data_IF_697250002928
#
_entry.id   IF_697250002928
#
_cell.length_a   1.000
_cell.length_b   1.000
_cell.length_c   1.000
_cell.angle_alpha   90.00
_cell.angle_beta   90.00
_cell.angle_gamma   90.00
#
_symmetry.space_group_name_H-M   'P 1'
#
loop_
_entity.id
_entity.type
_entity.pdbx_description
1 polymer ?
#
# COMPACT_ATOMS: atom_id res chain seq x y z
N UNK A 1 -24.08 5.04 7.74
CA UNK A 1 -22.70 5.17 7.52
C UNK A 1 -23.17 4.23 6.01
N UNK A 2 -22.76 4.90 4.68
CA UNK A 2 -22.51 4.05 3.60
C UNK A 2 -21.63 2.84 3.64
N UNK A 3 -21.78 1.58 2.91
CA UNK A 3 -21.35 0.40 2.99
C UNK A 3 -19.94 0.81 2.21
N UNK A 4 -18.62 1.05 2.98
CA UNK A 4 -17.10 0.91 2.41
C UNK A 4 -17.14 0.21 0.92
N UNK A 5 -15.88 0.83 0.41
CA UNK A 5 -16.42 0.57 -1.28
C UNK A 5 -15.05 -0.85 -1.22
N UNK A 6 -14.08 -0.86 -0.54
CA UNK A 6 -13.53 -2.20 -0.35
C UNK A 6 -13.89 -2.44 1.39
N UNK A 7 -13.47 -3.67 1.66
CA UNK A 7 -13.39 -4.41 2.99
C UNK A 7 -12.97 -5.26 2.84
N UNK A 8 -11.45 -5.55 3.15
CA UNK A 8 -10.63 -6.59 3.90
C UNK A 8 -10.61 -7.22 5.36
N UNK A 9 -11.23 -8.45 5.61
CA UNK A 9 -10.96 -8.81 6.69
C UNK A 9 -10.19 -10.17 7.12
N UNK A 10 -9.68 -10.29 7.94
CA UNK A 10 -9.06 -11.29 8.92
C UNK A 10 -7.78 -11.89 7.68
N UNK A 11 -7.32 -11.13 6.35
CA UNK A 11 -6.86 -11.19 5.76
C UNK A 11 -5.26 -12.11 5.94
N UNK A 12 -4.83 -13.42 6.14
CA UNK A 12 -4.20 -14.26 5.86
C UNK A 12 -3.10 -14.33 4.36
N UNK A 13 -1.81 -14.42 4.56
CA UNK A 13 -1.12 -14.98 3.17
C UNK A 13 0.55 -15.86 3.95
N UNK A 14 -0.08 -17.05 3.18
CA UNK A 14 1.31 -18.00 4.27
C UNK A 14 2.16 -18.78 2.64
N UNK A 15 2.83 -18.57 2.74
CA UNK A 15 3.81 -18.87 1.48
C UNK A 15 4.68 -20.16 1.97
N UNK A 16 4.92 -20.75 1.43
CA UNK A 16 5.29 -22.50 1.78
C UNK A 16 6.82 -22.44 1.20
N UNK A 17 8.04 -22.13 1.85
CA UNK A 17 9.61 -22.33 1.78
C UNK A 17 9.89 -24.01 1.66
N UNK A 18 11.01 -23.70 0.40
CA UNK A 18 10.99 -25.14 -0.06
C UNK A 18 12.28 -25.57 -0.42
N UNK A 19 13.10 -26.75 0.06
CA UNK A 19 14.34 -26.56 0.13
C UNK A 19 14.72 -26.46 -1.12
N UNK A 20 15.91 -25.71 -1.84
CA UNK A 20 16.49 -25.19 -3.02
C UNK A 20 16.56 -26.92 -4.08
N UNK A 21 17.07 -28.19 -3.25
CA UNK A 21 17.31 -29.36 -4.25
C UNK A 21 16.05 -29.79 -3.98
N UNK A 22 15.92 -30.55 -2.99
CA UNK A 22 14.78 -31.50 -2.93
C UNK A 22 12.85 -30.91 -3.05
N UNK A 23 12.61 -29.64 -2.98
CA UNK A 23 11.70 -29.09 -3.32
C UNK A 23 10.72 -29.23 -2.18
N UNK A 24 11.25 -30.17 -0.98
CA UNK A 24 10.64 -30.55 0.02
C UNK A 24 9.73 -29.11 0.94
N UNK A 25 8.63 -29.18 1.28
CA UNK A 25 8.22 -27.99 2.06
C UNK A 25 9.14 -28.11 3.26
N UNK A 26 9.97 -27.05 3.85
CA UNK A 26 10.70 -27.10 4.75
C UNK A 26 10.17 -26.20 6.25
N UNK A 27 8.96 -25.44 5.84
CA UNK A 27 8.52 -24.28 6.44
C UNK A 27 7.79 -23.20 5.73
N UNK A 28 6.65 -22.46 6.64
CA UNK A 28 6.18 -20.94 5.81
C UNK A 28 6.86 -20.20 6.31
N UNK A 29 6.73 -18.92 5.12
CA UNK A 29 6.28 -17.35 5.81
C UNK A 29 5.09 -16.80 5.56
N UNK A 30 5.18 -16.24 6.69
CA UNK A 30 3.16 -15.44 7.07
C UNK A 30 3.88 -14.50 6.40
N UNK A 31 3.26 -13.54 5.48
CA UNK A 31 3.96 -12.66 5.03
C UNK A 31 2.58 -11.53 5.38
N UNK A 32 1.41 -11.78 5.93
CA UNK A 32 -0.30 -11.32 6.34
C UNK A 32 -0.40 -12.01 6.97
N UNK A 33 -0.71 -11.62 8.20
CA UNK A 33 -1.38 -12.20 9.67
C UNK A 33 -2.55 -11.28 9.99
N UNK A 34 -3.53 -11.66 9.70
CA UNK A 34 -5.09 -11.39 10.57
C UNK A 34 -4.76 -9.63 10.03
N UNK A 35 -4.66 -9.23 8.87
CA UNK A 35 -4.58 -7.99 8.76
C UNK A 35 -6.41 -7.23 8.00
N UNK A 36 -7.34 -6.58 8.98
CA UNK A 36 -8.38 -5.85 8.61
C UNK A 36 -7.97 -4.45 8.16
N UNK A 37 -8.62 -4.21 7.08
CA UNK A 37 -8.89 -2.97 6.19
C UNK A 37 -10.43 -2.31 5.64
N UNK A 38 -10.64 -1.30 5.77
CA UNK A 38 -11.42 -0.77 4.45
C UNK A 38 -11.08 0.60 3.93
N UNK A 39 -11.57 0.88 3.01
CA UNK A 39 -11.13 2.13 2.18
C UNK A 39 -13.08 2.58 1.78
N UNK A 40 -13.48 3.51 1.90
CA UNK A 40 -14.54 3.98 2.19
C UNK A 40 -14.24 5.16 0.53
N UNK A 41 -15.69 4.97 -0.21
CA UNK A 41 -15.92 6.43 -1.83
C UNK A 41 -14.97 7.46 -1.46
N UNK A 42 -14.02 7.83 -2.61
CA UNK A 42 -13.79 9.15 -2.65
C UNK A 42 -12.02 9.42 -1.21
N UNK A 43 -12.01 7.92 -0.63
CA UNK A 43 -10.54 7.98 0.64
C UNK A 43 -9.57 7.81 0.19
N UNK A 44 -8.47 8.28 0.50
CA UNK A 44 -7.10 7.84 0.64
C UNK A 44 -6.86 6.61 1.53
N UNK A 45 -6.32 5.63 1.69
CA UNK A 45 -5.76 4.91 2.71
C UNK A 45 -4.66 4.58 2.98
N UNK A 46 -3.67 5.14 3.52
CA UNK A 46 -1.95 4.91 3.28
C UNK A 46 -1.83 3.72 4.30
N UNK A 47 -1.12 3.28 3.76
CA UNK A 47 -0.43 1.88 4.07
C UNK A 47 1.27 2.11 4.33
N UNK A 48 1.68 2.03 5.65
CA UNK A 48 3.20 2.35 5.84
C UNK A 48 3.47 0.91 6.64
N UNK A 49 5.08 1.30 6.94
CA UNK A 49 5.84 0.39 7.62
C UNK A 49 7.38 -0.11 7.08
N UNK A 50 8.03 -0.89 7.60
CA UNK A 50 9.60 -0.84 7.04
C UNK A 50 9.35 -2.22 5.80
N UNK A 51 10.49 -2.12 5.14
CA UNK A 51 10.50 -3.04 3.62
C UNK A 51 10.46 -4.43 4.43
N UNK A 52 9.68 -4.87 3.24
CA UNK A 52 9.30 -6.78 3.88
C UNK A 52 8.30 -6.86 4.63
N UNK A 53 7.69 -5.67 5.17
CA UNK A 53 6.23 -6.02 6.49
C UNK A 53 5.13 -6.51 6.06
N UNK A 54 5.17 -6.77 4.46
CA UNK A 54 4.48 -7.31 4.03
C UNK A 54 2.63 -6.48 3.43
N UNK A 55 3.52 -5.06 3.05
CA UNK A 55 2.86 -4.38 2.26
C UNK A 55 2.16 -4.60 0.30
N UNK A 56 3.32 -4.74 0.24
CA UNK A 56 2.98 -5.17 -1.25
C UNK A 56 2.41 -6.47 -0.81
N UNK A 57 1.98 -7.10 -0.17
CA UNK A 57 1.61 -8.70 -0.51
C UNK A 57 -0.21 -8.49 -0.25
N UNK A 58 -0.34 -7.34 1.08
CA UNK A 58 -2.15 -6.57 0.96
C UNK A 58 -2.42 -5.99 0.06
N UNK A 59 -1.10 -4.96 -0.56
CA UNK A 59 -1.89 -4.88 -2.33
C UNK A 59 -2.20 -5.64 -3.17
N UNK A 60 -1.48 -6.61 -3.32
CA UNK A 60 -2.03 -7.88 -4.26
C UNK A 60 -3.07 -8.69 -3.96
N UNK A 61 -2.95 -9.02 -2.74
CA UNK A 61 -4.54 -9.81 -2.05
C UNK A 61 -5.67 -8.99 -2.30
N UNK A 62 -5.14 -7.38 -2.03
CA UNK A 62 -6.54 -6.24 -2.43
C UNK A 62 -7.18 -6.76 -3.36
N UNK A 63 -5.98 -6.54 -4.59
CA UNK A 63 -6.57 -6.52 -6.24
C UNK A 63 -6.80 -8.23 -6.79
N UNK A 64 -6.85 -9.10 -5.80
CA UNK A 64 -6.91 -10.16 -6.14
C UNK A 64 -5.76 -11.13 -7.49
N UNK A 65 -4.28 -10.32 -7.51
CA UNK A 65 -3.21 -10.55 -7.95
C UNK A 65 -2.83 -12.08 -7.57
N UNK A 66 -2.90 -11.93 -5.87
CA UNK A 66 -3.14 -13.13 -5.18
C UNK A 66 -3.82 -13.46 -4.52
N UNK A 67 -3.94 -15.00 -3.91
CA UNK A 67 -5.96 -15.61 -3.48
C UNK A 67 -5.31 -15.19 -1.89
N UNK A 68 -5.98 -15.08 -1.28
CA UNK A 68 -5.13 -15.28 0.71
C UNK A 68 -5.30 -16.42 0.78
N UNK A 69 -4.43 -16.72 1.69
CA UNK A 69 -4.82 -18.12 2.22
C UNK A 69 -6.16 -17.95 3.20
N UNK A 70 -6.44 -16.93 3.87
CA UNK A 70 -7.89 -17.12 4.87
C UNK A 70 -8.03 -15.40 4.42
N UNK A 71 -9.18 -15.62 5.15
CA UNK A 71 -10.04 -13.90 5.35
C UNK A 71 -10.91 -14.07 3.98
N UNK A 72 -11.38 -12.79 4.44
CA UNK A 72 -12.32 -12.24 3.13
C UNK A 72 -12.04 -10.98 2.37
N UNK A 73 -12.04 -10.56 1.18
CA UNK A 73 -12.31 -9.29 0.87
C UNK A 73 -13.53 -9.06 -0.36
N UNK A 74 -14.45 -8.11 0.46
CA UNK A 74 -15.06 -7.32 -0.39
C UNK A 74 -15.42 -6.16 -0.95
N UNK A 75 -15.57 -6.17 -2.58
CA UNK A 75 -15.22 -5.08 -3.05
C UNK A 75 -16.82 -4.35 -3.49
N UNK A 76 -17.00 -2.99 -3.68
CA UNK A 76 -18.29 -2.82 -4.17
C UNK A 76 -19.36 -3.75 -3.83
N UNK A 77 -19.66 -4.09 -2.34
CA UNK A 77 -20.18 -4.71 -2.12
C UNK A 77 -20.35 -6.87 -2.49
N UNK A 78 -19.36 -6.66 -3.57
CA UNK A 78 -18.71 -8.07 -3.92
C UNK A 78 -17.90 -8.71 -3.08
N UNK A 79 -17.72 -10.37 -2.92
CA UNK A 79 -16.60 -11.32 -2.06
C UNK A 79 -16.05 -11.21 -3.68
N UNK A 80 -14.83 -11.44 -3.42
CA UNK A 80 -13.62 -11.22 -4.11
C UNK A 80 -12.80 -13.00 -3.49
N UNK A 81 -12.33 -13.30 -2.50
CA UNK A 81 -11.39 -13.84 -1.94
C UNK A 81 -11.80 -15.30 -2.74
N UNK A 82 -13.28 -15.68 -3.24
CA UNK A 82 -13.69 -17.04 -3.90
C UNK A 82 -13.85 -16.84 -5.02
N UNK A 83 -13.60 -15.89 -5.78
CA UNK A 83 -13.62 -15.66 -7.36
C UNK A 83 -12.65 -16.37 -8.00
N UNK A 84 -12.98 -17.12 -9.30
CA UNK A 84 -12.37 -17.33 -10.23
C UNK A 84 -11.67 -16.11 -11.23
N UNK A 85 -10.72 -16.41 -12.07
CA UNK A 85 -10.05 -15.44 -12.66
C UNK A 85 -11.49 -14.81 -13.96
N UNK A 86 -12.19 -15.56 -14.25
CA UNK A 86 -13.67 -15.32 -15.18
C UNK A 86 -14.10 -14.29 -14.84
N UNK A 87 -14.88 -14.90 -13.41
CA UNK A 87 -15.64 -13.71 -12.91
C UNK A 87 -14.45 -12.41 -12.08
N UNK A 88 -13.23 -12.59 -11.68
CA UNK A 88 -12.19 -11.19 -11.57
C UNK A 88 -12.46 -10.60 -12.90
N UNK A 89 -12.58 -10.91 -14.15
CA UNK A 89 -12.36 -10.21 -15.56
C UNK A 89 -13.26 -8.63 -15.21
N UNK A 90 -15.01 -8.65 -14.78
CA UNK A 90 -15.27 -7.17 -14.76
C UNK A 90 -15.11 -6.72 -13.44
N UNK A 91 -14.65 -6.98 -12.53
CA UNK A 91 -14.22 -6.63 -11.07
C UNK A 91 -12.52 -6.06 -11.48
N UNK A 92 -11.77 -6.16 -12.15
CA UNK A 92 -10.64 -5.93 -12.93
C UNK A 92 -10.77 -4.42 -13.20
N UNK A 93 -11.79 -3.99 -13.76
CA UNK A 93 -11.93 -2.58 -14.51
C UNK A 93 -12.21 -1.99 -13.27
N UNK A 94 -12.89 -1.73 -12.48
CA UNK A 94 -13.30 -1.09 -10.97
C UNK A 94 -12.53 -0.73 -10.22
N UNK A 95 -11.41 -1.58 -9.89
CA UNK A 95 -10.48 -2.09 -9.36
C UNK A 95 -9.04 -2.68 -9.58
N UNK A 96 -7.81 -1.65 -9.80
CA UNK A 96 -6.92 -1.70 -10.53
C UNK A 96 -5.44 -1.40 -9.68
N UNK A 97 -3.93 -1.24 -10.42
CA UNK A 97 -2.88 -1.17 -9.84
C UNK A 97 -1.75 -0.78 -10.57
N UNK A 98 -1.06 0.21 -9.28
CA UNK A 98 -0.01 0.44 -10.36
C UNK A 98 1.07 0.11 -9.40
N UNK A 99 2.45 0.08 -10.02
CA UNK A 99 3.24 -0.99 -9.44
C UNK A 99 4.46 -0.26 -8.86
N UNK A 100 5.00 -0.71 -7.82
CA UNK A 100 6.67 0.26 -7.52
C UNK A 100 7.70 0.49 -8.56
N UNK A 101 7.60 -0.16 -9.78
CA UNK A 101 8.63 -0.61 -10.76
C UNK A 101 7.85 -0.12 -12.01
N UNK A 102 7.77 1.24 -12.15
CA UNK A 102 7.21 1.47 -13.95
C UNK A 102 7.89 0.16 -14.75
N UNK A 103 9.11 -0.06 -15.09
CA UNK A 103 9.38 -0.64 -16.56
C UNK A 103 8.95 -2.16 -16.46
N UNK A 104 9.40 -2.25 -15.38
CA UNK A 104 8.68 -3.87 -15.30
C UNK A 104 7.69 -4.20 -15.26
N UNK A 105 6.89 -3.01 -14.65
CA UNK A 105 5.33 -3.16 -15.55
C UNK A 105 4.96 -3.11 -17.12
N UNK A 106 5.60 -2.54 -18.23
CA UNK A 106 4.88 -2.30 -18.92
C UNK A 106 5.84 -2.91 -19.71
N UNK A 107 5.64 -3.52 -20.45
CA UNK A 107 5.90 -4.72 -22.42
C UNK A 107 6.97 -3.77 -23.20
N UNK A 108 8.56 -3.66 -22.87
CA UNK A 108 9.66 -3.09 -23.56
C UNK A 108 8.98 -2.86 -25.17
N UNK A 109 8.41 -4.44 -25.61
CA UNK A 109 8.17 -4.35 -26.97
C UNK A 109 6.72 -3.79 -27.62
N UNK A 110 5.85 -3.16 -26.69
CA UNK A 110 4.97 -2.55 -27.44
C UNK A 110 4.49 -0.92 -27.09
N UNK A 111 4.86 -0.30 -27.84
CA UNK A 111 4.45 1.10 -27.81
C UNK A 111 3.26 1.68 -26.73
N UNK A 112 3.53 2.83 -26.18
CA UNK A 112 2.32 3.63 -24.72
C UNK A 112 1.13 3.30 -25.93
N UNK A 113 0.74 3.85 -27.01
CA UNK A 113 -0.66 3.15 -27.46
C UNK A 113 -0.98 1.88 -27.11
N UNK A 114 -0.52 0.71 -27.43
CA UNK A 114 -0.51 -0.55 -27.44
C UNK A 114 -0.71 -0.78 -25.86
N UNK A 115 -0.04 -0.37 -24.89
CA UNK A 115 -0.19 -0.46 -23.66
C UNK A 115 -1.50 -0.28 -22.76
N UNK A 116 -1.48 1.09 -23.13
CA UNK A 116 -2.42 1.53 -22.68
C UNK A 116 -4.05 1.30 -23.32
N UNK A 117 -3.87 0.42 -24.70
CA UNK A 117 -5.05 -0.53 -24.97
C UNK A 117 -5.60 -1.95 -24.72
N UNK A 118 -3.97 -2.63 -24.48
CA UNK A 118 -4.12 -3.67 -24.03
C UNK A 118 -5.17 -4.54 -23.14
N UNK A 119 -5.67 -3.85 -21.91
CA UNK A 119 -6.27 -3.52 -21.09
C UNK A 119 -8.03 -4.07 -21.68
N UNK A 120 -8.42 -3.41 -22.87
CA UNK A 120 -9.59 -3.34 -22.96
C UNK A 120 -9.50 -4.61 -24.15
N UNK A 121 -8.16 -4.79 -25.06
CA UNK A 121 -8.29 -6.21 -26.15
C UNK A 121 -8.61 -7.31 -25.25
N UNK A 122 -7.89 -7.18 -23.96
CA UNK A 122 -7.61 -8.88 -23.30
C UNK A 122 -9.22 -8.98 -22.98
N UNK A 123 -10.12 -8.04 -23.02
CA UNK A 123 -11.74 -8.02 -22.38
C UNK A 123 -12.51 -8.16 -23.49
N UNK A 124 -12.24 -7.90 -24.82
CA UNK A 124 -12.80 -7.40 -26.14
C UNK A 124 -13.81 -6.47 -25.89
N UNK A 125 -13.22 -5.78 -25.10
CA UNK A 125 -13.87 -3.85 -25.39
C UNK A 125 -13.09 -3.07 -26.12
N UNK A 126 -14.26 -2.08 -26.31
CA UNK A 126 -13.01 -0.92 -26.80
C UNK A 126 -13.08 -0.02 -25.90
N UNK A 127 -11.91 1.07 -26.37
CA UNK A 127 -11.38 2.02 -25.17
C UNK A 127 -12.64 3.19 -25.04
N UNK A 128 -12.33 3.24 -23.81
CA UNK A 128 -13.71 4.71 -23.18
C UNK A 128 -13.13 5.97 -23.41
N UNK A 129 -12.25 6.29 -23.82
CA UNK A 129 -11.51 7.53 -24.29
C UNK A 129 -10.16 7.50 -25.36
N UNK A 130 -9.93 8.30 -26.46
CA UNK A 130 -9.02 7.98 -26.90
C UNK A 130 -7.56 8.32 -25.90
N UNK A 131 -6.83 7.66 -26.54
CA UNK A 131 -4.90 7.47 -25.94
C UNK A 131 -4.40 8.56 -25.55
N UNK A 132 -4.32 9.85 -26.59
CA UNK A 132 -4.18 10.74 -26.26
C UNK A 132 -4.32 11.77 -25.32
N UNK A 133 -5.86 11.61 -24.76
CA UNK A 133 -6.08 12.49 -23.96
C UNK A 133 -6.31 11.27 -22.74
N UNK A 134 -6.23 10.13 -22.31
CA UNK A 134 -5.63 9.76 -21.64
C UNK A 134 -3.71 10.03 -20.76
N UNK A 135 -2.99 9.93 -22.06
CA UNK A 135 -1.86 10.57 -21.39
C UNK A 135 -1.93 12.08 -21.16
N UNK A 136 -3.14 13.22 -22.07
CA UNK A 136 -2.62 14.09 -21.49
C UNK A 136 -3.13 14.68 -19.84
N UNK A 137 -4.31 13.44 -19.80
CA UNK A 137 -4.44 13.57 -18.10
C UNK A 137 -3.38 13.62 -17.19
N UNK A 138 -2.93 12.68 -17.57
CA UNK A 138 -0.81 12.37 -16.90
C UNK A 138 -0.07 13.17 -17.30
N UNK A 139 -0.32 14.17 -17.57
CA UNK A 139 0.30 15.55 -18.16
C UNK A 139 1.76 15.04 -19.11
N UNK A 140 1.76 14.31 -20.31
CA UNK A 140 2.43 13.57 -20.91
C UNK A 140 1.52 14.21 -22.64
N UNK A 141 2.52 14.09 -23.40
CA UNK A 141 1.74 15.04 -24.65
C UNK A 141 1.69 13.58 -25.97
N UNK A 142 0.62 14.01 -26.59
CA UNK A 142 -0.32 13.10 -27.60
C UNK A 142 0.62 12.20 -28.49
N UNK A 143 1.75 12.59 -28.94
CA UNK A 143 2.57 12.11 -29.75
C UNK A 143 3.49 11.32 -28.95
N UNK A 144 3.68 11.31 -27.55
CA UNK A 144 4.29 10.13 -26.71
C UNK A 144 3.46 8.49 -27.26
N UNK A 145 2.47 8.66 -27.96
CA UNK A 145 1.95 7.41 -28.04
C UNK A 145 2.21 6.71 -28.74
N UNK A 146 3.37 6.60 -29.76
CA UNK A 146 3.75 6.22 -30.51
C UNK A 146 5.20 5.28 -30.35
N UNK A 147 5.34 5.88 -29.13
CA UNK A 147 7.08 6.06 -28.27
C UNK A 147 7.25 4.15 -27.86
N UNK A 148 8.35 4.09 -27.24
CA UNK A 148 8.13 2.86 -26.49
C UNK A 148 8.57 3.15 -25.31
N UNK A 149 8.92 2.63 -23.88
CA UNK A 149 8.94 2.71 -22.72
C UNK A 149 10.08 3.18 -22.30
N UNK A 150 11.11 2.19 -23.13
CA UNK A 150 12.86 2.71 -22.89
C UNK A 150 13.08 4.31 -23.32
N UNK A 151 12.01 4.75 -24.15
CA UNK A 151 12.71 6.23 -24.49
C UNK A 151 12.08 7.44 -23.31
N UNK A 152 11.53 6.79 -22.17
CA UNK A 152 11.15 7.29 -21.39
C UNK A 152 12.07 7.78 -20.02
N UNK A 153 11.70 8.57 -19.58
CA UNK A 153 12.24 9.07 -17.62
C UNK A 153 11.46 8.00 -16.73
N UNK A 154 11.87 7.96 -15.92
CA UNK A 154 11.11 6.95 -14.66
C UNK A 154 10.55 7.55 -14.22
N UNK A 155 10.28 8.77 -14.03
CA UNK A 155 8.68 9.55 -13.88
C UNK A 155 7.82 9.72 -14.94
N UNK A 156 8.38 9.94 -16.53
CA UNK A 156 7.28 9.69 -17.24
C UNK A 156 6.41 7.93 -17.47
N UNK A 157 7.45 7.25 -17.38
CA UNK A 157 7.57 5.74 -17.47
C UNK A 157 6.36 5.60 -16.16
N UNK A 158 6.45 6.16 -15.10
CA UNK A 158 5.41 5.85 -13.42
C UNK A 158 3.92 7.08 -14.39
N UNK A 159 3.79 7.94 -15.11
CA UNK A 159 3.11 8.68 -15.69
C UNK A 159 1.93 7.60 -16.35
N UNK A 160 2.74 6.71 -17.31
CA UNK A 160 2.20 5.72 -18.40
C UNK A 160 1.21 4.08 -17.41
N UNK A 161 2.42 4.29 -16.34
CA UNK A 161 1.49 3.11 -15.39
C UNK A 161 0.33 3.86 -15.02
N UNK A 162 -0.20 4.93 -14.40
CA UNK A 162 -0.90 5.18 -13.73
C UNK A 162 -1.74 5.23 -15.07
N UNK A 163 -1.92 6.45 -16.05
CA UNK A 163 -2.67 6.64 -17.13
C UNK A 163 -2.99 5.01 -17.56
N UNK A 164 -2.29 3.46 -17.60
CA UNK A 164 -3.01 2.25 -17.45
C UNK A 164 -3.93 1.78 -16.90
N UNK A 165 -3.09 2.33 -15.18
CA UNK A 165 -4.57 2.14 -14.53
C UNK A 165 -6.01 2.55 -14.26
N UNK A 166 -5.93 3.82 -15.26
CA UNK A 166 -7.00 4.63 -15.38
C UNK A 166 -8.05 4.39 -16.43
N UNK A 167 -7.17 3.82 -17.64
CA UNK A 167 -7.79 3.62 -18.98
C UNK A 167 -9.50 2.66 -18.99
N UNK A 168 -9.65 2.29 -17.34
CA UNK A 168 -11.31 1.77 -17.72
C UNK A 168 -11.74 3.02 -16.75
N UNK A 169 -11.38 3.83 -16.28
CA UNK A 169 -11.74 4.86 -14.99
C UNK A 169 -12.48 3.57 -13.81
N UNK A 170 -11.44 3.21 -12.77
CA UNK A 170 -11.46 2.44 -11.75
C UNK A 170 -12.26 3.12 -10.56
N UNK A 171 -12.71 2.76 -9.92
CA UNK A 171 -13.34 3.21 -8.51
C UNK A 171 -12.30 3.46 -7.21
N UNK A 172 -11.54 2.04 -7.50
CA UNK A 172 -9.77 1.81 -6.86
C UNK A 172 -8.93 1.73 -7.21
N UNK A 173 -7.70 2.47 -7.10
CA UNK A 173 -6.56 2.33 -7.43
C UNK A 173 -5.61 1.66 -6.18
N UNK A 174 -5.22 0.38 -6.45
CA UNK A 174 -3.70 0.04 -5.75
C UNK A 174 -2.67 0.77 -5.83
N UNK A 175 -2.17 1.99 -4.88
CA UNK A 175 -0.68 1.99 -5.70
C UNK A 175 0.21 1.63 -4.51
N UNK A 176 1.19 0.58 -5.49
CA UNK A 176 2.25 0.20 -4.46
C UNK A 176 3.46 0.52 -4.72
N UNK A 177 3.79 1.51 -3.93
CA UNK A 177 5.27 2.57 -3.88
C UNK A 177 5.54 2.97 -4.98
N UNK A 178 4.66 3.71 -5.20
CA UNK A 178 4.56 4.37 -6.72
C UNK A 178 5.04 5.92 -6.91
N UNK A 179 5.74 6.02 -5.80
CA UNK A 179 7.19 7.15 -5.78
C UNK A 179 8.57 6.46 -5.35
N UNK A 180 8.75 5.36 -4.91
CA UNK A 180 9.78 4.66 -4.05
C UNK A 180 10.99 4.78 -5.27
N UNK A 181 10.73 5.14 -6.49
CA UNK A 181 12.26 5.21 -7.27
C UNK A 181 12.45 6.01 -7.99
N UNK A 182 11.91 7.01 -7.25
CA UNK A 182 11.68 8.38 -7.85
C UNK A 182 12.48 9.69 -7.32
N UNK A 183 13.44 10.36 -7.77
CA UNK A 183 14.01 11.96 -6.96
C UNK A 183 13.04 12.59 -6.52
N UNK A 184 13.07 13.36 -5.47
CA UNK A 184 12.40 13.57 -4.46
C UNK A 184 11.38 14.60 -5.16
N UNK A 185 11.91 15.64 -6.30
CA UNK A 185 10.96 16.29 -7.18
C UNK A 185 10.04 15.97 -7.61
N UNK A 186 10.53 15.15 -8.92
CA UNK A 186 9.28 14.05 -9.18
C UNK A 186 8.11 13.49 -8.36
N UNK A 187 8.50 12.76 -6.90
CA UNK A 187 7.60 12.22 -6.45
C UNK A 187 6.38 13.42 -5.87
N UNK A 188 7.11 14.35 -5.47
CA UNK A 188 5.53 15.90 -5.14
C UNK A 188 5.13 15.76 -6.13
N UNK A 189 5.64 15.75 -7.86
CA UNK A 189 5.13 15.84 -8.75
C UNK A 189 3.75 14.38 -9.09
N UNK A 190 3.94 13.60 -9.16
CA UNK A 190 3.42 11.95 -9.44
C UNK A 190 2.16 12.26 -8.10
N UNK A 191 2.61 12.51 -6.27
CA UNK A 191 1.56 13.05 -5.71
C UNK A 191 0.54 13.63 -5.91
N UNK A 192 0.94 14.97 -6.30
CA UNK A 192 0.24 15.89 -6.67
C UNK A 192 -0.50 15.26 -7.95
N UNK A 193 -0.37 15.08 -8.82
CA UNK A 193 -1.30 14.04 -10.17
C UNK A 193 -2.19 13.01 -9.47
N UNK A 194 -1.64 12.19 -8.43
CA UNK A 194 -2.94 11.43 -7.87
C UNK A 194 -3.84 12.32 -7.08
N UNK A 195 -3.88 13.51 -6.59
CA UNK A 195 -4.72 14.10 -5.91
C UNK A 195 -5.22 14.65 -7.07
N UNK A 196 -5.09 15.49 -7.79
CA UNK A 196 -6.04 16.21 -8.99
C UNK A 196 -6.61 15.03 -9.95
N UNK A 197 -6.31 13.76 -9.93
CA UNK A 197 -7.22 12.77 -10.70
C UNK A 197 -8.20 11.91 -9.53
N UNK A 198 -7.50 12.48 -8.20
CA UNK A 198 -8.63 11.90 -7.44
C UNK A 198 -9.74 12.58 -7.07
N UNK A 199 -9.55 14.13 -7.52
CA UNK A 199 -10.52 15.15 -7.20
C UNK A 199 -11.26 15.17 -8.83
N UNK A 200 -10.70 14.89 -9.43
CA UNK A 200 -11.34 14.57 -11.30
C UNK A 200 -12.13 13.24 -11.70
N UNK A 201 -12.13 12.25 -11.19
CA UNK A 201 -12.37 11.60 -11.85
C UNK A 201 -13.26 10.58 -10.26
N UNK A 202 -13.08 11.43 -8.89
CA UNK A 202 -13.53 10.46 -7.71
C UNK A 202 -13.20 9.03 -7.67
N UNK A 203 -11.65 9.45 -7.47
CA UNK A 203 -11.43 7.97 -7.38
C UNK A 203 -10.86 7.94 -5.51
N UNK A 204 -10.83 6.53 -5.65
CA UNK A 204 -10.34 5.93 -4.33
C UNK A 204 -8.89 5.32 -4.35
N UNK A 205 -8.30 5.25 -3.43
CA UNK A 205 -6.68 4.84 -3.29
C UNK A 205 -6.44 3.73 -1.64
N UNK A 206 -5.59 3.15 -2.26
CA UNK A 206 -4.84 2.29 -1.01
C UNK A 206 -3.72 2.67 -1.61
N UNK A 207 -2.73 3.58 -0.91
CA UNK A 207 -1.61 4.07 -1.10
C UNK A 207 -0.72 3.54 -0.49
N UNK A 208 0.49 2.42 -0.90
CA UNK A 208 1.33 1.59 0.19
C UNK A 208 2.31 2.84 -0.02
N UNK A 209 3.82 2.69 1.04
CA UNK A 209 4.40 3.28 0.79
C UNK A 209 5.51 3.00 2.08
N UNK A 210 6.70 3.31 2.05
CA UNK A 210 7.91 3.38 2.95
C UNK A 210 7.89 4.83 3.57
N UNK A 211 7.68 5.86 2.75
CA UNK A 211 8.43 7.54 3.16
C UNK A 211 6.54 7.95 3.54
N UNK A 212 6.84 8.28 5.31
CA UNK A 212 6.04 8.43 5.63
C UNK A 212 5.47 10.48 5.34
N UNK A 213 6.33 11.15 4.93
CA UNK A 213 6.25 12.16 4.28
C UNK A 213 5.44 12.23 3.18
N UNK A 214 5.53 11.02 2.05
CA UNK A 214 4.60 11.19 0.99
C UNK A 214 3.72 10.54 1.18
N UNK A 215 2.90 9.69 1.94
CA UNK A 215 1.99 9.27 2.78
C UNK A 215 1.14 10.27 3.52
N UNK A 216 1.79 11.11 3.80
CA UNK A 216 1.07 12.26 4.90
C UNK A 216 0.52 13.24 4.17
N UNK A 217 0.92 14.01 2.76
CA UNK A 217 0.84 14.29 1.85
C UNK A 217 -0.58 14.09 1.06
N UNK A 218 -0.50 11.98 0.76
CA UNK A 218 -1.57 12.01 -0.45
C UNK A 218 -3.21 11.34 0.72
N UNK A 219 -2.98 10.82 2.08
CA UNK A 219 -3.93 9.51 2.66
C UNK A 219 -4.64 10.99 3.31
N UNK A 220 -5.74 10.44 3.64
CA UNK A 220 -6.96 10.81 5.00
C UNK A 220 -6.62 10.05 5.73
N UNK A 221 -6.51 8.57 6.17
CA UNK A 221 -6.12 7.88 7.08
C UNK A 221 -4.78 6.69 6.58
N UNK A 222 -4.60 6.35 8.16
CA UNK A 222 -3.27 5.53 7.32
C UNK A 222 -3.59 4.47 8.57
N UNK A 223 -2.71 3.10 7.71
CA UNK A 223 -2.78 1.68 8.25
C UNK A 223 -1.37 1.64 8.94
N UNK A 224 -0.62 0.95 10.08
CA UNK A 224 0.66 1.00 10.31
C UNK A 224 0.72 -0.21 10.18
N UNK A 225 1.66 -0.65 9.34
CA UNK A 225 2.02 -2.35 9.13
C UNK A 225 3.10 -2.61 9.83
N UNK A 226 3.52 -3.95 11.02
CA UNK A 226 4.20 -4.81 11.45
C UNK A 226 4.45 -6.12 11.09
N UNK A 227 5.59 -6.85 10.39
CA UNK A 227 5.97 -7.80 10.42
C UNK A 227 4.50 -9.05 9.91
N UNK A 228 3.77 -8.46 9.05
CA UNK A 228 2.58 -9.02 8.62
C UNK A 228 1.15 -8.61 8.63
N UNK A 229 1.05 -7.72 10.22
CA UNK A 229 0.26 -7.03 11.07
C UNK A 229 0.18 -5.49 10.90
N UNK A 230 -1.41 -5.27 11.29
CA UNK A 230 -1.90 -3.73 11.24
C UNK A 230 -1.55 -3.37 12.53
N UNK A 231 -0.48 -2.72 13.46
CA UNK A 231 -0.46 -2.73 14.81
C UNK A 231 -0.87 -0.90 15.26
N UNK A 232 -1.47 0.21 14.02
CA UNK A 232 -1.88 1.04 14.29
C UNK A 232 -2.52 1.80 13.34
N UNK A 233 -3.97 2.08 13.52
CA UNK A 233 -4.42 3.04 12.55
C UNK A 233 -5.44 4.28 12.76
N UNK A 234 -5.09 5.04 12.32
CA UNK A 234 -5.88 6.53 12.58
C UNK A 234 -6.20 7.27 11.39
N UNK A 235 -6.94 8.39 11.69
CA UNK A 235 -7.13 9.53 10.62
C UNK A 235 -5.35 10.24 10.24
N UNK A 236 -5.26 10.52 9.52
CA UNK A 236 -3.97 11.10 9.25
C UNK A 236 -3.15 12.15 10.21
N UNK A 237 -3.89 13.46 10.81
CA UNK A 237 -3.62 14.30 11.10
C UNK A 237 -3.26 13.73 13.07
N UNK A 238 -4.81 13.02 13.36
CA UNK A 238 -4.56 12.13 14.53
C UNK A 238 -3.67 11.13 14.56
N UNK A 239 -3.22 10.62 13.67
CA UNK A 239 -1.50 9.78 13.85
C UNK A 239 -0.28 10.68 13.93
N UNK A 240 -0.10 11.85 13.17
CA UNK A 240 0.88 12.48 12.95
C UNK A 240 1.39 13.38 14.65
N UNK A 241 -0.06 13.96 15.11
CA UNK A 241 0.00 14.40 16.21
C UNK A 241 0.35 13.34 17.98
N UNK A 242 -1.02 12.51 17.36
CA UNK A 242 -0.94 11.24 19.12
C UNK A 242 -0.59 10.25 18.31
N UNK A 243 0.25 9.54 17.78
CA UNK A 243 0.81 8.01 17.71
C UNK A 243 0.99 7.39 19.10
N UNK A 244 0.46 6.36 19.17
CA UNK A 244 0.36 5.61 20.57
C UNK A 244 0.89 4.00 20.45
N UNK A 245 1.02 3.72 19.05
CA UNK A 245 2.04 2.04 19.44
C UNK A 245 3.65 3.05 19.00
N UNK A 246 4.47 2.17 20.47
CA UNK A 246 6.05 2.62 20.34
C UNK A 246 6.55 2.57 19.18
N UNK A 247 6.41 1.99 17.96
CA UNK A 247 6.39 1.34 16.36
C UNK A 247 6.62 2.89 15.47
N UNK A 248 5.56 3.55 15.80
CA UNK A 248 4.67 4.62 14.92
C UNK A 248 5.65 5.35 15.23
N UNK A 249 5.93 5.83 16.80
CA UNK A 249 6.88 6.92 17.00
C UNK A 249 7.84 6.54 16.64
N UNK A 250 8.72 5.65 16.27
CA UNK A 250 9.66 5.21 15.51
C UNK A 250 9.93 5.86 14.38
N UNK A 251 9.03 5.62 13.57
CA UNK A 251 8.80 5.60 12.48
C UNK A 251 8.41 7.38 12.65
N UNK A 252 7.86 7.79 12.87
CA UNK A 252 7.36 9.22 12.74
C UNK A 252 8.74 9.49 12.89
N UNK A 253 9.80 9.48 13.91
CA UNK A 253 10.84 10.02 14.59
C UNK A 253 11.69 9.84 13.36
N UNK A 254 11.64 9.22 12.86
CA UNK A 254 12.78 9.45 11.41
C UNK A 254 12.44 9.87 10.01
N UNK A 255 10.87 10.73 10.43
CA UNK A 255 10.96 11.91 8.66
C UNK A 255 11.46 13.03 9.52
N UNK A 256 12.27 13.31 8.42
CA UNK A 256 12.81 14.97 8.55
C UNK A 256 12.04 16.01 8.61
N UNK A 257 12.11 16.86 9.86
CA UNK A 257 11.55 18.08 9.38
C UNK A 257 11.80 18.90 8.74
N UNK A 258 11.01 20.19 7.94
CA UNK A 258 11.12 20.96 7.20
C UNK A 258 12.39 22.45 7.41
N UNK A 259 11.98 22.25 9.37
CA UNK A 259 12.80 23.38 10.12
C UNK A 259 14.16 22.68 10.58
N UNK A 260 15.16 23.19 10.08
CA UNK A 260 16.90 22.97 10.38
C UNK A 260 16.66 22.62 12.02
N UNK A 261 16.52 23.68 12.67
CA UNK A 261 16.73 24.15 14.06
C UNK A 261 15.99 23.22 15.24
N UNK A 262 14.40 22.81 14.53
CA UNK A 262 13.79 22.26 15.29
C UNK A 262 14.49 20.42 15.16
N UNK A 263 14.68 20.36 13.59
CA UNK A 263 15.57 18.67 13.39
C UNK A 263 17.10 18.52 13.79
N UNK A 264 17.55 19.68 14.35
CA UNK A 264 18.63 19.53 15.08
C UNK A 264 18.17 19.08 16.40
N UNK A 265 17.58 19.64 17.01
CA UNK A 265 17.04 19.40 18.83
C UNK A 265 16.11 18.14 19.34
N UNK A 266 15.87 17.73 17.56
CA UNK A 266 14.91 16.25 17.78
C UNK A 266 15.64 15.07 18.25
N UNK A 267 15.60 14.19 18.98
CA UNK A 267 15.67 13.25 19.13
C UNK A 267 15.22 12.26 18.53
N UNK A 268 15.53 11.66 17.75
CA UNK A 268 15.36 10.02 16.43
C UNK A 268 15.42 8.91 17.82
N UNK A 269 14.46 8.25 17.52
CA UNK A 269 14.09 7.07 17.84
C UNK A 269 14.58 6.04 17.23
N UNK A 270 15.58 5.32 17.57
CA UNK A 270 16.97 4.44 16.95
C UNK A 270 16.39 2.74 17.35
N UNK A 271 15.88 2.19 16.50
CA UNK A 271 15.34 0.88 16.68
C UNK A 271 16.75 0.31 17.22
N UNK A 272 16.22 -0.45 18.03
CA UNK A 272 17.58 -1.73 18.14
C UNK A 272 17.23 -3.25 18.07
N UNK A 273 17.99 -3.79 17.34
CA UNK A 273 18.21 -5.16 17.08
C UNK A 273 17.31 -5.12 15.69
N UNK A 274 17.85 -6.08 14.74
CA UNK A 274 17.39 -6.39 13.36
C UNK A 274 15.34 -6.91 12.84
N UNK A 275 15.21 -6.75 12.08
CA UNK A 275 13.61 -7.07 12.17
C UNK A 275 13.67 -8.64 12.25
N UNK A 276 13.03 -9.09 12.86
CA UNK A 276 13.14 -10.48 13.41
C UNK A 276 12.29 -11.62 11.94
N UNK A 277 12.72 -12.52 12.01
CA UNK A 277 12.64 -13.17 10.39
C UNK A 277 11.10 -13.74 10.40
N UNK A 278 10.52 -13.26 9.22
CA UNK A 278 8.73 -14.32 9.08
C UNK A 278 8.63 -15.55 9.62
N UNK A 279 10.09 -16.49 9.49
CA UNK A 279 10.27 -17.58 9.32
C UNK A 279 10.10 -18.02 11.05
N UNK A 280 10.46 -17.27 11.75
CA UNK A 280 10.51 -17.50 12.95
C UNK A 280 9.73 -15.97 14.14
N UNK A 281 8.76 -15.58 13.98
CA UNK A 281 7.88 -14.26 14.53
C UNK A 281 8.23 -14.47 16.23
N UNK A 282 8.49 -13.71 16.85
CA UNK A 282 8.74 -13.60 18.16
C UNK A 282 6.99 -13.97 18.70
N UNK A 283 7.34 -14.64 20.01
CA UNK A 283 5.91 -14.91 20.67
C UNK A 283 5.05 -13.57 20.90
N UNK A 284 3.87 -13.74 21.34
CA UNK A 284 3.22 -12.52 21.64
C UNK A 284 3.08 -11.44 21.08
N UNK A 285 3.78 -10.17 21.33
CA UNK A 285 3.61 -8.89 20.64
C UNK A 285 4.99 -9.25 19.62
N UNK A 286 4.51 -8.83 18.36
CA UNK A 286 5.70 -8.98 17.51
C UNK A 286 7.29 -7.93 17.11
N UNK A 287 6.23 -6.68 18.11
CA UNK A 287 7.47 -5.89 18.32
C UNK A 287 8.00 -6.03 19.49
N UNK A 288 7.91 -6.44 20.16
CA UNK A 288 8.30 -6.74 22.12
C UNK A 288 9.84 -6.92 21.76
N UNK A 289 10.31 -7.57 20.94
CA UNK A 289 12.19 -7.69 20.69
C UNK A 289 12.84 -6.43 20.59
N UNK A 290 12.53 -5.41 20.05
CA UNK A 290 12.58 -3.50 19.54
C UNK A 290 11.70 -2.96 20.26
N UNK A 291 11.05 -2.94 20.98
CA UNK A 291 9.97 -2.36 21.95
C UNK A 291 10.66 -1.46 23.11
N UNK A 292 10.70 -0.36 23.42
CA UNK A 292 11.64 0.17 24.93
C UNK A 292 10.76 0.42 25.72
N UNK A 293 8.79 0.16 25.61
CA UNK A 293 7.99 -0.32 26.52
C UNK A 293 7.88 -2.24 26.70
N UNK A 294 8.65 -2.79 26.54
CA UNK A 294 8.11 -4.39 26.53
C UNK A 294 8.29 -4.48 27.47
N UNK A 295 7.48 -5.74 28.40
CA UNK A 295 7.07 -6.46 29.60
C UNK A 295 6.65 -7.80 29.72
N UNK A 296 6.53 -8.97 30.47
CA UNK A 296 6.40 -9.46 30.20
C UNK A 296 5.07 -10.38 29.91
N UNK A 297 4.14 -9.22 29.79
CA UNK A 297 2.79 -9.43 29.09
C UNK A 297 2.75 -9.19 27.52
N UNK A 298 4.03 -8.85 26.96
CA UNK A 298 4.09 -8.37 25.62
C UNK A 298 4.57 -9.71 24.71
N UNK A 299 5.35 -10.70 26.02
CA UNK A 299 5.81 -11.55 25.52
C UNK A 299 5.03 -13.41 25.39
N UNK A 300 4.05 -13.15 26.36
CA UNK A 300 3.11 -14.06 26.87
C UNK A 300 1.49 -13.82 25.68
N UNK A 301 1.22 -12.71 25.45
CA UNK A 301 -0.05 -12.18 24.95
C UNK A 301 0.12 -11.49 23.80
N UNK A 302 -0.42 -11.89 22.36
CA UNK A 302 -0.60 -10.98 21.42
C UNK A 302 -1.68 -9.91 21.26
N UNK A 303 -1.49 -8.33 21.43
CA UNK A 303 -2.09 -7.39 21.67
C UNK A 303 -3.28 -7.65 20.43
N UNK A 304 -4.42 -7.26 20.21
CA UNK A 304 -5.56 -7.41 19.74
C UNK A 304 -5.21 -5.47 19.38
N UNK A 305 -5.94 -5.66 17.69
CA UNK A 305 -6.30 -4.05 17.49
C UNK A 305 -7.54 -3.46 17.96
N UNK A 306 -7.74 -2.60 18.79
CA UNK A 306 -8.74 -1.88 19.53
C UNK A 306 -8.77 -0.34 19.80
N UNK A 307 -9.75 0.00 19.64
CA UNK A 307 -10.17 1.33 19.48
C UNK A 307 -9.67 1.86 20.94
N UNK A 308 -9.12 3.13 21.02
CA UNK A 308 -8.67 3.63 22.20
C UNK A 308 -9.16 4.90 21.99
N UNK A 309 -9.45 5.78 20.88
CA UNK A 309 -10.06 7.03 20.76
C UNK A 309 -11.12 6.84 19.68
N UNK A 310 -12.04 7.50 19.38
CA UNK A 310 -13.02 7.48 18.00
C UNK A 310 -11.89 7.45 16.85
N UNK A 311 -12.23 6.14 16.23
CA UNK A 311 -11.25 6.32 14.46
C UNK A 311 -10.20 5.69 14.85
N UNK A 312 -9.39 5.78 16.30
CA UNK A 312 -7.74 5.61 16.44
C UNK A 312 -7.47 3.94 17.08
N UNK A 313 -7.40 3.18 16.15
CA UNK A 313 -7.33 1.97 17.39
C UNK A 313 -5.54 1.26 16.99
N UNK A 314 -5.09 0.41 18.22
CA UNK A 314 -3.59 0.38 18.28
C UNK A 314 -3.44 -1.60 18.77
N UNK A 315 -2.76 -2.02 18.81
CA UNK A 315 -2.61 -3.10 19.21
C UNK A 315 -0.94 -3.19 20.01
N UNK A 316 -1.13 -2.77 20.73
CA UNK A 316 -0.19 -2.63 22.35
C UNK A 316 -1.00 -2.47 23.18
N UNK A 317 -0.33 -3.11 24.20
CA UNK A 317 -0.76 -3.49 25.75
C UNK A 317 -0.32 -2.10 26.26
N UNK A 318 0.38 -1.29 26.19
CA UNK A 318 0.70 -0.39 26.98
C UNK A 318 0.55 1.14 25.87
N UNK A 319 -0.38 1.49 25.33
CA UNK A 319 -0.45 2.31 24.33
C UNK A 319 -0.22 3.70 24.84
N UNK A 320 0.48 5.05 24.05
CA UNK A 320 0.11 6.49 24.54
C UNK A 320 1.26 6.68 24.00
N UNK A 321 1.85 8.17 24.80
CA UNK A 321 2.84 9.06 24.46
C UNK A 321 4.03 8.34 25.23
N UNK A 322 4.77 8.84 24.04
CA UNK A 322 6.09 8.58 24.49
C UNK A 322 6.59 9.69 25.85
N UNK A 323 6.54 8.65 27.14
CA UNK A 323 6.87 9.10 28.77
C UNK A 323 8.51 9.11 28.22
N UNK A 324 8.72 11.11 28.12
CA UNK A 324 10.15 11.44 28.16
C UNK A 324 10.93 11.09 29.10
#
# INVERSE_FOLDING_TARGET
MSAPLLEARDLVKRYPVRHRLTRRKVGEVTAVDGVSLRVDEGETLGVVGESGCGKSTVGRLLTRLEAPTAGSIRFDGRELAALDDNRMRPVRRDLQIVFQDPFSSLNPRHTVRQILTAPFRYQGLAPVEPVETLLERVGLRAEHAARHPHEFSGGQAQRIGIARALAHRPKLVVCDEPVSALDVSVQAQILNLLKDLQEDLGLSYVFIGHDLGAVRQISTRIAVMYLGTVVETAGRDALFARASHPYTHALLSAVPLPDPITERARERIVLRGDLPSPLDPPSGCPFRTRCHKAADRCAAERPVLREITAGHQVACHFPGERTS
#
